data_IF_992742935014
#
_entry.id   IF_992742935014
#
_cell.length_a   1.000
_cell.length_b   1.000
_cell.length_c   1.000
_cell.angle_alpha   90.00
_cell.angle_beta   90.00
_cell.angle_gamma   90.00
#
_symmetry.space_group_name_H-M   'P 1'
#
loop_
_entity.id
_entity.type
_entity.pdbx_description
1 polymer ?
#
# COMPACT_ATOMS: atom_id res chain seq x y z
N UNK A 1 -14.72 7.88 -9.52
CA UNK A 1 -13.67 7.60 -8.25
C UNK A 1 -14.00 6.30 -7.08
N UNK A 2 -13.59 5.38 -7.61
CA UNK A 2 -13.29 4.67 -6.62
C UNK A 2 -12.48 4.52 -4.96
N UNK A 3 -12.98 5.29 -4.04
CA UNK A 3 -12.58 5.05 -2.75
C UNK A 3 -12.13 3.89 -2.52
N UNK A 4 -10.77 4.16 -1.82
CA UNK A 4 -9.74 2.87 -1.14
C UNK A 4 -11.23 1.97 -0.41
N UNK A 5 -11.16 0.76 0.25
CA UNK A 5 -11.77 0.23 0.86
C UNK A 5 -11.07 0.71 2.17
N UNK A 6 -12.10 0.47 2.96
CA UNK A 6 -11.75 1.35 4.30
C UNK A 6 -11.53 0.15 5.33
N UNK A 7 -10.24 0.22 5.41
CA UNK A 7 -9.69 -1.11 6.73
C UNK A 7 -9.97 -1.09 7.75
N UNK A 8 -10.59 -2.00 8.64
CA UNK A 8 -10.81 -1.85 9.86
C UNK A 8 -9.47 -1.72 10.80
N UNK A 9 -8.65 -0.82 10.82
CA UNK A 9 -8.00 -0.40 11.72
C UNK A 9 -8.24 0.67 12.66
N UNK A 10 -7.41 0.95 13.99
CA UNK A 10 -7.55 1.51 14.90
C UNK A 10 -6.66 3.11 14.55
N UNK A 11 -7.21 4.24 15.22
CA UNK A 11 -6.40 5.26 15.30
C UNK A 11 -5.37 5.33 16.20
N UNK A 12 -4.12 5.89 16.05
CA UNK A 12 -2.86 5.40 16.97
C UNK A 12 -1.40 5.78 16.59
N UNK A 13 -0.20 5.41 17.06
CA UNK A 13 0.86 5.32 16.32
C UNK A 13 0.85 3.73 16.36
N UNK A 14 1.99 3.91 14.97
CA UNK A 14 1.65 2.84 14.27
C UNK A 14 2.74 2.56 13.66
N UNK A 15 3.83 0.97 14.08
CA UNK A 15 4.96 0.95 13.34
C UNK A 15 4.70 0.20 11.94
N UNK A 16 5.66 1.06 10.74
CA UNK A 16 5.37 -0.18 9.71
C UNK A 16 7.04 -0.97 9.45
N UNK A 17 6.72 -2.10 8.70
CA UNK A 17 7.82 -2.73 8.12
C UNK A 17 7.43 -2.65 6.18
N UNK A 18 8.57 -2.29 5.29
CA UNK A 18 8.05 -2.89 4.19
C UNK A 18 9.81 -3.16 3.92
N UNK A 19 9.07 -4.46 2.96
CA UNK A 19 10.13 -5.11 2.27
C UNK A 19 10.23 -5.00 0.49
N UNK A 20 10.98 -4.66 -0.26
CA UNK A 20 10.46 -4.16 -1.63
C UNK A 20 11.97 -5.02 -2.26
N UNK A 21 11.34 -5.99 -3.08
CA UNK A 21 12.21 -7.33 -3.97
C UNK A 21 12.58 -6.80 -5.31
N UNK A 22 13.99 -6.49 -5.02
CA UNK A 22 13.84 -5.85 -6.68
C UNK A 22 14.84 -6.52 -7.46
N UNK A 23 14.62 -6.96 -8.45
CA UNK A 23 15.16 -8.00 -9.87
C UNK A 23 16.97 -7.20 -10.01
N UNK A 24 17.67 -8.47 -9.59
CA UNK A 24 18.89 -7.78 -9.68
C UNK A 24 19.78 -7.01 -8.59
N UNK A 25 19.29 -6.76 -7.78
CA UNK A 25 19.58 -6.01 -6.65
C UNK A 25 19.24 -6.34 -5.56
N UNK A 26 18.47 -7.22 -4.98
CA UNK A 26 18.23 -8.00 -3.49
C UNK A 26 16.74 -7.20 -3.04
N UNK A 27 16.54 -7.79 -1.94
CA UNK A 27 15.21 -6.77 -1.13
C UNK A 27 15.77 -5.57 -0.29
N UNK A 28 15.19 -4.59 -0.57
CA UNK A 28 15.56 -3.26 0.51
C UNK A 28 14.00 -3.27 1.67
N UNK A 29 14.52 -3.38 2.39
CA UNK A 29 13.61 -3.20 3.87
C UNK A 29 13.24 -1.71 4.50
N UNK A 30 12.77 -1.42 4.47
CA UNK A 30 12.06 0.21 5.20
C UNK A 30 11.08 -0.05 6.52
N UNK A 31 11.39 0.50 7.27
CA UNK A 31 10.51 0.45 8.95
C UNK A 31 10.71 1.95 9.26
N UNK A 32 9.67 2.68 9.70
CA UNK A 32 8.74 3.72 9.78
C UNK A 32 7.93 3.94 10.82
N UNK A 33 7.99 4.55 11.50
CA UNK A 33 6.62 4.90 12.68
C UNK A 33 5.45 5.80 12.17
N UNK A 34 4.53 6.11 12.50
CA UNK A 34 3.86 7.31 11.97
C UNK A 34 2.45 7.43 12.83
N UNK A 35 1.87 8.56 13.22
CA UNK A 35 0.69 8.53 13.95
C UNK A 35 -0.63 8.31 13.02
N UNK A 36 -1.69 7.87 12.67
CA UNK A 36 -2.81 7.14 12.46
C UNK A 36 -3.68 8.02 12.63
N UNK A 37 -4.67 9.30 11.95
CA UNK A 37 -5.37 9.89 12.57
C UNK A 37 -6.80 8.83 12.36
N UNK A 38 -8.21 9.51 13.13
CA UNK A 38 -9.16 9.00 12.61
C UNK A 38 -9.67 9.52 11.07
N UNK A 39 -9.15 10.53 10.74
CA UNK A 39 -9.32 11.12 9.41
C UNK A 39 -8.37 10.99 8.47
N UNK A 40 -7.08 9.89 8.75
CA UNK A 40 -6.45 9.21 7.77
C UNK A 40 -7.23 7.74 7.10
N UNK A 41 -7.56 7.07 8.10
CA UNK A 41 -8.66 6.01 8.36
C UNK A 41 -9.66 6.52 7.32
N UNK A 42 -10.95 7.09 7.51
CA UNK A 42 -11.81 7.45 6.84
C UNK A 42 -11.61 8.24 5.50
N UNK A 43 -10.26 8.51 5.08
CA UNK A 43 -9.46 8.99 3.72
C UNK A 43 -8.55 7.97 3.27
N UNK A 44 -8.95 6.57 3.90
CA UNK A 44 -7.73 5.50 3.30
C UNK A 44 -6.48 6.15 2.98
N UNK A 45 -6.13 7.14 3.76
CA UNK A 45 -4.32 7.53 4.14
C UNK A 45 -4.02 6.74 4.78
N UNK A 46 -4.42 5.74 5.88
CA UNK A 46 -3.39 4.65 6.54
C UNK A 46 -2.66 3.67 5.42
N UNK A 47 -3.03 3.42 4.22
CA UNK A 47 -1.42 2.89 3.44
C UNK A 47 -0.98 3.89 2.77
N UNK A 48 -1.42 5.11 2.08
CA UNK A 48 -1.22 5.46 1.36
C UNK A 48 -0.26 7.19 1.90
N UNK A 49 1.09 6.44 1.77
CA UNK A 49 1.89 7.71 1.30
C UNK A 49 2.28 8.24 -0.09
N UNK A 50 1.29 7.85 -0.70
CA UNK A 50 1.70 8.52 -2.31
C UNK A 50 0.54 9.37 -2.74
N UNK A 51 -0.03 10.18 -1.49
CA UNK A 51 -0.74 11.42 -2.37
C UNK A 51 0.37 12.77 -2.76
N UNK A 52 1.47 12.32 -2.01
CA UNK A 52 1.99 13.83 -1.97
C UNK A 52 3.16 13.57 -3.26
N UNK A 53 2.87 12.40 -4.13
CA UNK A 53 4.21 12.23 -5.06
C UNK A 53 2.94 12.42 -6.40
N UNK A 54 1.91 13.42 -6.51
CA UNK A 54 1.80 13.62 -8.06
C UNK A 54 1.16 12.34 -9.21
N UNK A 55 0.75 11.14 -8.53
CA UNK A 55 0.31 9.95 -8.93
C UNK A 55 -1.21 9.40 -8.59
N UNK A 56 -2.39 9.67 -9.62
CA UNK A 56 -3.46 9.25 -9.28
C UNK A 56 -3.83 7.76 -9.84
N UNK A 57 -4.24 7.10 -8.74
CA UNK A 57 -4.42 5.94 -8.23
C UNK A 57 -5.79 5.79 -8.38
N UNK A 58 -6.38 4.72 -9.28
CA UNK A 58 -7.88 4.33 -9.50
C UNK A 58 -7.44 2.75 -9.22
N UNK A 59 -8.90 2.80 -8.02
CA UNK A 59 -8.94 0.91 -7.57
C UNK A 59 -9.81 0.43 -7.82
N UNK A 60 -9.42 -0.63 -8.53
CA UNK A 60 -11.10 -1.52 -8.93
C UNK A 60 -10.28 -3.06 -8.45
N UNK A 61 -11.52 -4.00 -8.70
CA UNK A 61 -11.85 -5.67 -8.08
C UNK A 61 -11.44 -5.93 -6.97
N UNK A 62 -12.24 -5.07 -6.13
CA UNK A 62 -12.53 -4.73 -4.90
C UNK A 62 -12.99 -6.48 -4.18
N UNK A 63 -12.40 -6.72 -3.73
CA UNK A 63 -12.89 -8.08 -2.74
C UNK A 63 -12.71 -8.12 -1.39
N UNK A 64 -13.61 -8.41 -0.72
CA UNK A 64 -13.37 -8.26 0.84
C UNK A 64 -14.37 -9.73 1.51
N UNK A 65 -13.04 -10.39 2.49
CA UNK A 65 -13.46 -11.85 3.21
C UNK A 65 -12.87 -11.36 4.16
N UNK A 66 -14.09 -11.47 5.47
CA UNK A 66 -13.60 -10.86 6.91
C UNK A 66 -12.56 -9.81 6.69
N UNK A 67 -11.47 -10.04 6.95
CA UNK A 67 -10.66 -9.28 7.08
C UNK A 67 -9.33 -9.25 6.54
N UNK A 68 -10.10 -10.04 5.34
CA UNK A 68 -9.29 -10.03 4.05
C UNK A 68 -9.19 -8.99 3.13
N UNK A 69 -8.44 -8.57 2.77
CA UNK A 69 -8.89 -7.45 0.99
C UNK A 69 -8.14 -7.37 0.28
N UNK A 70 -8.95 -7.64 -1.14
CA UNK A 70 -8.04 -7.54 -2.45
C UNK A 70 -8.42 -6.77 -3.32
N UNK A 71 -7.58 -5.85 -3.68
CA UNK A 71 -7.95 -5.21 -5.04
C UNK A 71 -6.77 -4.54 -5.96
N UNK A 72 -7.27 -4.20 -6.96
CA UNK A 72 -5.96 -3.73 -7.77
C UNK A 72 -6.06 -1.98 -7.78
N UNK A 73 -4.87 -1.49 -7.75
CA UNK A 73 -4.65 0.12 -7.92
C UNK A 73 -3.39 0.43 -9.53
N UNK A 74 -4.36 0.92 -10.02
CA UNK A 74 -3.77 0.99 -11.34
C UNK A 74 -3.53 2.63 -11.30
N UNK A 75 -2.11 2.89 -10.95
CA UNK A 75 -2.09 4.50 -11.30
C UNK A 75 -1.37 5.13 -11.81
N UNK A 76 -1.65 6.23 -12.51
CA UNK A 76 -0.86 7.35 -13.90
C UNK A 76 -0.02 8.53 -13.07
N UNK A 77 1.05 8.99 -13.34
CA UNK A 77 1.30 10.29 -13.24
C UNK A 77 2.21 10.90 -14.16
N UNK A 78 2.40 12.16 -14.30
CA UNK A 78 3.01 12.72 -15.02
C UNK A 78 4.54 12.62 -15.01
N UNK A 79 5.15 11.71 -14.24
CA UNK A 79 6.33 11.27 -14.41
C UNK A 79 6.63 9.29 -14.30
N UNK A 80 5.05 8.98 -14.46
CA UNK A 80 5.54 7.55 -15.29
C UNK A 80 5.06 7.29 -17.00
N UNK A 81 6.28 6.54 -17.13
CA UNK A 81 6.52 6.25 -18.27
C UNK A 81 5.17 5.44 -19.02
N UNK A 82 4.63 4.72 -18.54
CA UNK A 82 2.91 3.46 -18.51
C UNK A 82 2.11 3.24 -17.40
N UNK A 83 1.16 3.55 -17.14
CA UNK A 83 0.15 3.04 -16.09
C UNK A 83 1.25 1.73 -14.89
N UNK A 84 1.27 2.39 -13.99
CA UNK A 84 1.78 1.44 -12.58
C UNK A 84 0.50 0.81 -12.50
N UNK A 85 0.82 -0.78 -12.20
CA UNK A 85 -0.57 -1.42 -11.74
C UNK A 85 0.15 -2.36 -10.49
N UNK A 86 -0.57 -2.12 -9.64
CA UNK A 86 -0.68 -2.61 -7.83
C UNK A 86 -1.95 -3.28 -7.93
N UNK A 87 -1.46 -5.12 -7.26
CA UNK A 87 -2.27 -5.76 -6.82
C UNK A 87 -1.59 -5.75 -5.57
N UNK A 88 -3.18 -5.75 -5.02
CA UNK A 88 -2.78 -6.26 -3.26
C UNK A 88 -3.78 -7.03 -2.39
N UNK A 89 -3.33 -7.99 -1.99
CA UNK A 89 -3.95 -8.69 -0.87
C UNK A 89 -3.19 -8.81 0.54
N UNK A 90 -3.97 -8.56 1.03
CA UNK A 90 -3.43 -8.19 2.75
C UNK A 90 -4.69 -8.23 3.57
N UNK A 91 -4.19 -8.94 4.92
CA UNK A 91 -5.15 -8.81 6.24
C UNK A 91 -5.01 -7.87 7.09
N UNK A 92 -6.29 -7.03 7.49
CA UNK A 92 -6.48 -5.88 8.57
C UNK A 92 -6.86 -5.94 9.45
N UNK A 93 -6.42 -5.81 11.00
CA UNK A 93 -7.41 -5.67 11.78
C UNK A 93 -6.79 -4.97 12.47
N UNK A 94 -8.05 -4.32 13.94
CA UNK A 94 -7.80 -3.06 14.93
C UNK A 94 -6.67 -2.75 14.92
N UNK A 95 -5.52 -3.75 15.08
CA UNK A 95 -3.95 -3.34 15.71
C UNK A 95 -2.76 -3.61 14.60
N UNK A 96 -3.59 -4.80 13.65
CA UNK A 96 -2.75 -4.96 12.51
C UNK A 96 -2.71 -5.27 11.12
N UNK A 97 -1.77 -4.72 10.16
CA UNK A 97 -2.23 -4.87 8.58
C UNK A 97 -0.80 -6.11 8.18
N UNK A 98 -1.48 -7.02 7.68
CA UNK A 98 0.14 -7.95 6.38
C UNK A 98 -0.47 -7.83 5.32
N UNK A 99 0.11 -6.96 4.46
CA UNK A 99 0.01 -7.14 2.89
C UNK A 99 0.94 -7.54 1.56
N UNK A 100 0.71 -8.04 0.78
CA UNK A 100 1.33 -8.57 -0.34
C UNK A 100 1.23 -7.77 -1.66
N UNK A 101 2.05 -7.46 -2.06
CA UNK A 101 2.22 -6.44 -3.23
C UNK A 101 2.73 -7.02 -4.07
N UNK A 102 2.05 -6.76 -5.49
CA UNK A 102 3.01 -6.95 -6.82
C UNK A 102 2.32 -5.75 -7.48
N UNK A 103 4.07 -4.67 -8.12
CA UNK A 103 3.64 -4.35 -8.98
C UNK A 103 4.47 -4.47 -10.39
N UNK A 104 3.83 -3.61 -11.46
CA UNK A 104 4.37 -4.17 -12.72
C UNK A 104 3.50 -2.49 -13.67
N UNK A 105 4.54 -2.33 -14.53
CA UNK A 105 4.49 -1.18 -15.39
C UNK A 105 5.03 -0.01 -14.61
N UNK A 106 4.90 1.38 -14.93
CA UNK A 106 5.61 2.43 -14.42
C UNK A 106 7.05 2.17 -15.24
N UNK A 107 7.87 2.49 -13.47
CA UNK A 107 9.56 2.50 -13.59
C UNK A 107 9.58 1.13 -13.52
N UNK A 108 8.67 0.04 -13.10
CA UNK A 108 9.05 -1.53 -13.00
C UNK A 108 9.83 -1.91 -14.54
N UNK A 109 9.47 -1.57 -15.52
CA UNK A 109 10.20 -1.89 -17.06
C UNK A 109 11.53 -1.73 -16.73
N UNK A 110 12.17 -0.76 -15.99
CA UNK A 110 13.75 -0.55 -15.97
C UNK A 110 14.50 -1.21 -15.22
N UNK A 111 13.49 -1.78 -14.11
CA UNK A 111 13.82 -2.75 -12.56
C UNK A 111 13.49 -4.49 -12.72
N UNK A 112 13.20 -4.94 -14.14
CA UNK A 112 13.21 -6.37 -14.23
C UNK A 112 11.55 -6.77 -14.46
N UNK A 113 10.56 -5.58 -14.54
CA UNK A 113 9.47 -5.71 -15.11
C UNK A 113 8.60 -5.91 -14.02
N UNK A 114 8.99 -6.65 -13.15
CA UNK A 114 7.61 -6.98 -11.64
C UNK A 114 8.55 -6.65 -10.31
N UNK A 115 8.30 -6.04 -9.46
CA UNK A 115 8.16 -5.80 -7.82
C UNK A 115 7.63 -6.83 -7.22
N UNK A 116 7.79 -7.14 -6.22
CA UNK A 116 7.03 -8.13 -5.36
C UNK A 116 7.17 -6.79 -4.13
N UNK A 117 6.63 -6.78 -2.99
CA UNK A 117 6.36 -5.77 -1.76
C UNK A 117 5.38 -6.39 -0.68
N UNK A 118 5.88 -6.59 0.25
CA UNK A 118 5.76 -7.14 1.53
C UNK A 118 5.36 -5.87 2.49
N UNK A 119 4.17 -5.83 3.24
CA UNK A 119 4.61 -4.41 4.51
C UNK A 119 3.75 -5.35 5.40
N UNK A 120 4.28 -4.86 6.67
CA UNK A 120 3.66 -5.09 7.98
C UNK A 120 3.52 -4.05 8.79
N UNK A 121 2.22 -3.76 9.42
CA UNK A 121 1.96 -2.70 10.12
C UNK A 121 1.26 -3.62 11.89
N UNK A 122 2.06 -2.84 12.70
CA UNK A 122 1.58 -2.58 14.07
C UNK A 122 1.46 -1.79 14.88
N UNK A 123 -0.14 -1.51 15.54
CA UNK A 123 -0.53 -0.09 16.28
C UNK A 123 0.32 -0.49 17.63
N UNK A 124 1.49 0.44 18.26
CA UNK A 124 2.20 0.62 19.43
C UNK A 124 1.20 1.32 20.32
N UNK A 125 1.02 2.60 20.02
CA UNK A 125 0.06 3.15 20.98
C UNK A 125 -1.25 4.32 21.03
N UNK A 126 -1.50 4.97 21.47
CA UNK A 126 -1.69 6.02 21.18
C UNK A 126 -1.25 7.67 20.36
N UNK A 127 -1.17 8.06 19.31
CA UNK A 127 -0.65 8.67 18.85
C UNK A 127 0.23 10.23 19.73
#
# INVERSE_FOLDING_TARGET
>A
HAQLPKFDTSPGKWAYSTRTEIPGMGSIPVSFEQCVTQKDIDEGRNLSAQKDAGIDCKYSDMKQTGSRYQFKATCTGKDLPEPMVMTYDMTANTTAIDSKMTMTGGNTKAMGGKMNMTMNAKRLSAC
#
